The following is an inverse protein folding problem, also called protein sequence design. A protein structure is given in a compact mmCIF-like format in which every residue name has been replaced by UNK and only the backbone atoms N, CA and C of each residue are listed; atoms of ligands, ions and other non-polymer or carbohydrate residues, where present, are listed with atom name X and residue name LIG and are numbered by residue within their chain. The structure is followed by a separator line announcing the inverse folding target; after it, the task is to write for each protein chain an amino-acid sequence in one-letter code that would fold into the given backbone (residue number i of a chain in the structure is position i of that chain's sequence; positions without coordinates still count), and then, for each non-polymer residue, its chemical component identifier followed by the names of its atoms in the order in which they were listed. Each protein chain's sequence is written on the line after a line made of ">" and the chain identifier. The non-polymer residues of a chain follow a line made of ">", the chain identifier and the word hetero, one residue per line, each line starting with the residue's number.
data_IF_563227791852
#
_entry.id   IF_563227791852
#
_cell.length_a   1.000
_cell.length_b   1.000
_cell.length_c   1.000
_cell.angle_alpha   90.00
_cell.angle_beta   90.00
_cell.angle_gamma   90.00
#
_symmetry.space_group_name_H-M   'P 1'
#
loop_
_entity.id
_entity.type
_entity.pdbx_description
1 polymer ?
#
# COMPACT_ATOMS: atom_id res chain seq x y z
N UNK A 1 -8.87 5.83 3.35
CA UNK A 1 -10.08 4.80 3.76
C UNK A 1 -9.65 3.72 2.08
N UNK A 2 -9.67 2.64 1.99
CA UNK A 2 -9.38 1.82 0.76
C UNK A 2 -10.95 1.57 0.49
N UNK A 3 -11.67 1.50 1.51
CA UNK A 3 -13.38 1.18 0.74
C UNK A 3 -14.05 0.87 -0.89
N UNK A 4 -13.28 2.01 -1.11
CA UNK A 4 -13.83 2.47 -3.08
C UNK A 4 -12.70 1.24 -3.61
N UNK A 5 -11.85 0.73 -3.25
CA UNK A 5 -10.72 -0.18 -3.90
C UNK A 5 -11.72 -1.84 -3.74
N UNK A 6 -11.97 -2.13 -2.47
CA UNK A 6 -12.77 -3.26 -2.12
C UNK A 6 -14.05 -3.17 -3.02
N UNK A 7 -15.07 -1.90 -2.88
CA UNK A 7 -16.07 -2.06 -3.88
C UNK A 7 -16.09 -2.11 -5.25
N UNK A 8 -14.69 -1.57 -5.69
CA UNK A 8 -14.25 -2.23 -7.05
C UNK A 8 -13.74 -3.69 -7.26
N UNK A 9 -13.38 -4.16 -6.35
CA UNK A 9 -12.84 -5.41 -6.44
C UNK A 9 -14.29 -6.62 -6.40
N UNK A 10 -15.03 -6.05 -5.93
CA UNK A 10 -16.06 -6.64 -5.35
C UNK A 10 -17.20 -6.78 -6.54
N UNK A 11 -17.47 -5.31 -7.36
CA UNK A 11 -17.71 -5.54 -8.46
C UNK A 11 -17.46 -5.95 -9.79
N UNK A 12 -16.41 -6.80 -9.34
CA UNK A 12 -15.66 -7.93 -10.26
C UNK A 12 -16.53 -9.52 -10.43
N UNK A 13 -17.35 -9.51 -11.31
CA UNK A 13 -17.77 -10.92 -11.39
C UNK A 13 -17.19 -11.57 -12.06
N UNK A 14 -16.30 -12.34 -11.48
CA UNK A 14 -14.94 -13.22 -12.18
C UNK A 14 -15.87 -14.68 -12.86
N UNK A 15 -16.74 -14.71 -12.61
CA UNK A 15 -17.63 -15.71 -13.16
C UNK A 15 -18.33 -15.50 -14.74
N UNK A 16 -18.49 -14.22 -15.12
CA UNK A 16 -19.40 -13.50 -16.08
C UNK A 16 -18.19 -12.82 -16.87
N UNK A 17 -17.12 -12.56 -16.47
CA UNK A 17 -15.98 -11.72 -17.31
C UNK A 17 -14.79 -13.13 -17.76
N UNK A 18 -14.57 -12.90 -19.34
CA UNK A 18 -13.83 -13.82 -20.34
C UNK A 18 -12.15 -13.41 -20.62
N UNK A 19 -12.21 -12.25 -20.06
CA UNK A 19 -10.70 -11.43 -20.09
C UNK A 19 -10.43 -10.57 -19.19
N UNK A 20 -8.80 -10.16 -18.91
CA UNK A 20 -8.49 -9.21 -18.42
C UNK A 20 -9.04 -7.70 -18.67
N UNK A 21 -9.00 -7.36 -19.71
CA UNK A 21 -9.80 -6.19 -20.31
C UNK A 21 -11.15 -5.79 -19.68
N UNK A 22 -11.48 -6.95 -19.85
CA UNK A 22 -13.10 -6.57 -19.10
C UNK A 22 -12.92 -6.10 -17.98
N UNK A 23 -12.06 -6.94 -16.80
CA UNK A 23 -11.71 -6.64 -15.41
C UNK A 23 -11.17 -5.33 -15.26
N UNK A 24 -10.11 -5.05 -16.18
CA UNK A 24 -9.92 -3.66 -15.99
C UNK A 24 -10.70 -2.45 -16.52
N UNK A 25 -11.96 -2.57 -17.34
CA UNK A 25 -13.01 -1.69 -17.37
C UNK A 25 -13.61 -1.53 -15.83
N UNK A 26 -14.00 -2.81 -15.68
CA UNK A 26 -14.80 -2.75 -14.42
C UNK A 26 -14.13 -2.00 -13.29
N UNK A 27 -12.86 -2.23 -13.25
CA UNK A 27 -12.24 -1.37 -12.06
C UNK A 27 -12.12 0.51 -12.32
N UNK A 28 -11.51 0.77 -13.52
CA UNK A 28 -11.85 1.41 -14.34
C UNK A 28 -12.66 2.87 -13.96
N UNK A 29 -13.92 2.25 -13.52
CA UNK A 29 -15.02 2.75 -13.27
C UNK A 29 -15.42 3.31 -12.18
N UNK A 30 -14.64 2.94 -10.89
CA UNK A 30 -14.73 3.15 -9.32
C UNK A 30 -13.00 3.51 -8.97
N UNK A 31 -11.94 3.15 -10.22
CA UNK A 31 -10.49 3.59 -9.56
C UNK A 31 -10.23 4.88 -10.51
N UNK A 32 -9.79 6.09 -10.68
CA UNK A 32 -9.23 6.93 -11.52
C UNK A 32 -7.51 6.26 -11.38
N UNK A 33 -6.50 5.98 -10.71
CA UNK A 33 -5.24 5.82 -10.45
C UNK A 33 -5.28 4.87 -11.47
N UNK A 34 -4.29 5.01 -12.35
CA UNK A 34 -3.83 3.69 -13.85
C UNK A 34 -2.50 2.92 -12.44
N UNK A 35 -1.88 3.31 -11.83
CA UNK A 35 -0.96 2.84 -11.11
C UNK A 35 -1.92 2.18 -10.10
N UNK A 36 -3.15 2.24 -9.46
CA UNK A 36 -3.52 1.32 -8.65
C UNK A 36 -4.43 0.04 -8.92
N UNK A 37 -5.06 0.23 -10.39
CA UNK A 37 -5.68 -0.26 -11.42
C UNK A 37 -4.58 -1.47 -11.91
N UNK A 38 -3.47 -0.80 -12.51
CA UNK A 38 -2.42 -2.40 -12.86
C UNK A 38 -1.76 -2.83 -11.70
N UNK A 39 -1.53 -2.40 -10.64
CA UNK A 39 -1.23 -3.22 -9.19
C UNK A 39 -2.39 -4.22 -9.03
N UNK A 40 -3.59 -3.87 -8.98
CA UNK A 40 -4.89 -4.61 -8.49
C UNK A 40 -4.60 -5.85 -9.66
N UNK A 41 -4.40 -5.85 -10.60
CA UNK A 41 -4.66 -6.24 -11.90
C UNK A 41 -3.23 -7.72 -12.15
N UNK A 42 -2.25 -6.83 -11.31
CA UNK A 42 -1.17 -8.44 -11.15
C UNK A 42 -1.64 -9.11 -10.04
N UNK A 43 -2.67 -9.23 -9.36
CA UNK A 43 -3.23 -10.15 -8.54
C UNK A 43 -4.09 -11.23 -9.26
N UNK A 44 -4.02 -10.68 -10.38
CA UNK A 44 -5.68 -11.61 -11.57
C UNK A 44 -4.56 -12.97 -11.99
N UNK A 45 -5.17 -14.25 -12.14
CA UNK A 45 -4.56 -15.07 -12.67
C UNK A 45 -5.81 -15.74 -13.52
N UNK A 46 -5.48 -17.13 -13.84
CA UNK A 46 -5.89 -18.20 -14.81
C UNK A 46 -6.11 -19.02 -13.65
N UNK A 47 -7.63 -20.02 -13.24
CA UNK A 47 -7.60 -21.12 -12.98
C UNK A 47 -6.91 -22.01 -13.74
N UNK A 48 -7.17 -23.28 -12.96
CA UNK A 48 -6.79 -24.49 -13.65
C UNK A 48 -7.98 -24.76 -15.06
N UNK A 49 -9.20 -24.17 -14.72
CA UNK A 49 -10.16 -24.94 -15.88
C UNK A 49 -10.23 -23.87 -17.17
N UNK A 50 -9.26 -22.74 -16.83
CA UNK A 50 -9.21 -21.23 -17.45
C UNK A 50 -9.90 -20.34 -17.40
N UNK A 51 -10.67 -20.40 -16.53
CA UNK A 51 -11.41 -18.93 -16.13
C UNK A 51 -10.39 -17.31 -15.31
N UNK A 52 -10.95 -16.83 -14.82
CA UNK A 52 -10.54 -15.63 -13.93
C UNK A 52 -10.39 -15.78 -12.51
N UNK A 53 -9.41 -15.66 -11.83
CA UNK A 53 -9.62 -15.91 -10.43
C UNK A 53 -8.08 -14.35 -9.53
N UNK A 54 -8.97 -14.35 -8.38
CA UNK A 54 -7.81 -13.36 -7.91
C UNK A 54 -7.10 -14.04 -6.93
N UNK A 55 -5.77 -14.19 -6.68
CA UNK A 55 -4.86 -15.06 -6.31
C UNK A 55 -5.00 -14.31 -4.94
N UNK A 56 -5.31 -13.06 -4.44
CA UNK A 56 -5.15 -12.99 -3.34
C UNK A 56 -6.81 -13.34 -2.68
N UNK A 57 -6.44 -13.59 -1.15
CA UNK A 57 -8.25 -14.05 -0.55
C UNK A 57 -9.38 -12.42 -0.31
N UNK A 58 -9.90 -12.29 -0.93
CA UNK A 58 -10.25 -10.80 -1.50
C UNK A 58 -11.47 -11.04 -0.07
N UNK A 59 -12.67 -12.05 0.46
CA UNK A 59 -13.32 -12.23 1.00
C UNK A 59 -12.61 -12.18 2.76
N UNK A 60 -11.85 -12.74 2.82
CA UNK A 60 -10.62 -12.78 4.13
C UNK A 60 -10.44 -11.40 4.28
N UNK A 61 -9.86 -10.76 3.10
CA UNK A 61 -8.83 -9.00 3.15
C UNK A 61 -9.91 -8.52 3.73
N UNK A 62 -11.44 -8.52 3.32
CA UNK A 62 -12.48 -7.78 3.25
C UNK A 62 -12.74 -7.38 4.91
N UNK A 63 -13.22 -9.11 5.26
CA UNK A 63 -13.34 -9.39 6.28
C UNK A 63 -12.76 -9.16 7.61
N UNK A 64 -11.09 -9.32 7.27
CA UNK A 64 -9.86 -8.27 7.99
C UNK A 64 -9.70 -6.93 8.27
N UNK A 65 -10.13 -6.19 7.47
CA UNK A 65 -9.71 -5.06 7.10
C UNK A 65 -9.82 -3.89 8.35
N UNK A 66 -10.37 -3.94 9.23
CA UNK A 66 -10.65 -3.21 10.22
C UNK A 66 -9.22 -3.36 11.26
N UNK A 67 -9.05 -4.66 11.38
CA UNK A 67 -8.09 -5.05 11.92
C UNK A 67 -6.42 -4.47 11.11
N UNK A 68 -6.25 -4.06 9.87
CA UNK A 68 -5.43 -3.85 8.98
C UNK A 68 -5.11 -2.45 9.76
N UNK A 69 -6.27 -2.13 9.96
CA UNK A 69 -6.79 -0.54 10.13
C UNK A 69 -6.02 -0.10 11.53
N UNK A 70 -6.14 -0.31 12.34
CA UNK A 70 -6.32 -0.65 13.71
C UNK A 70 -4.93 -0.21 14.17
N UNK A 71 -4.73 0.72 15.09
CA UNK A 71 -3.19 1.16 15.29
C UNK A 71 -2.77 -0.13 16.01
N UNK A 72 -1.25 -0.21 15.74
CA UNK A 72 -0.59 -1.12 16.43
C UNK A 72 -0.31 -0.24 18.00
N UNK A 73 -0.87 -0.75 18.91
CA UNK A 73 -0.52 -0.59 20.15
C UNK A 73 0.95 -0.92 21.18
N UNK A 74 1.81 -0.45 21.25
CA UNK A 74 2.82 -0.30 22.09
C UNK A 74 2.85 -0.54 23.61
N UNK A 75 3.61 -1.45 23.94
CA UNK A 75 3.66 -1.68 25.87
C UNK A 75 4.75 -1.07 26.50
N UNK A 76 5.17 -0.43 25.74
CA UNK A 76 6.66 -0.22 25.94
C UNK A 76 7.28 0.69 24.84
N UNK A 77 8.55 1.91 25.15
CA UNK A 77 9.51 2.26 24.32
C UNK A 77 10.50 1.34 23.87
N UNK A 78 10.35 1.54 22.10
CA UNK A 78 11.06 0.62 21.32
C UNK A 78 12.43 1.59 20.97
N UNK A 79 13.83 1.24 21.74
CA UNK A 79 14.76 2.14 20.99
C UNK A 79 15.51 1.75 20.07
N UNK A 80 14.98 0.72 19.63
CA UNK A 80 16.19 0.53 18.29
C UNK A 80 15.65 1.64 17.51
N UNK A 81 17.13 2.14 16.69
CA UNK A 81 17.44 3.17 15.71
C UNK A 81 16.64 2.85 14.84
N UNK A 82 15.58 3.48 14.14
CA UNK A 82 14.75 3.64 13.08
C UNK A 82 14.37 4.55 12.30
N UNK A 83 14.21 4.26 10.98
CA UNK A 83 14.43 5.64 9.46
C UNK A 83 12.98 5.47 9.28
N UNK A 84 12.28 6.27 9.36
CA UNK A 84 10.95 6.42 8.20
C UNK A 84 11.13 7.46 6.91
N UNK A 85 10.61 6.83 6.07
CA UNK A 85 10.86 7.06 4.95
C UNK A 85 9.50 7.69 3.97
N UNK A 86 9.05 8.06 3.67
CA UNK A 86 7.63 8.87 3.03
C UNK A 86 7.91 10.03 1.49
N UNK A 87 7.19 9.70 0.78
CA UNK A 87 6.92 10.37 0.00
C UNK A 87 6.82 12.30 0.43
N UNK A 88 7.11 13.05 -0.24
CA UNK A 88 6.40 14.16 -0.39
C UNK A 88 4.86 14.64 -0.52
N UNK A 89 4.32 13.68 -1.02
CA UNK A 89 2.96 13.71 -1.36
C UNK A 89 2.19 12.56 -1.01
N UNK A 90 2.66 12.23 0.36
CA UNK A 90 2.24 10.85 1.02
C UNK A 90 1.71 11.39 2.49
N UNK A 91 -0.09 11.22 2.44
CA UNK A 91 -0.02 11.60 3.48
C UNK A 91 -0.21 10.19 5.13
N UNK A 92 0.58 9.48 4.51
CA UNK A 92 0.69 8.01 5.42
C UNK A 92 1.52 8.74 6.87
N UNK A 93 2.06 9.44 7.03
CA UNK A 93 2.71 9.96 7.82
C UNK A 93 2.53 11.68 7.68
N UNK A 94 1.90 12.56 8.66
CA UNK A 94 1.68 13.81 8.69
C UNK A 94 2.67 14.47 9.78
N UNK A 95 2.72 15.28 9.86
CA UNK A 95 3.67 16.23 10.36
C UNK A 95 3.21 16.36 12.36
N UNK A 96 2.18 16.33 12.33
CA UNK A 96 1.16 16.10 13.60
C UNK A 96 1.38 14.23 13.63
N UNK A 97 1.62 13.69 13.37
CA UNK A 97 1.60 12.22 13.95
C UNK A 97 3.22 12.04 14.67
N UNK A 98 4.24 13.49 14.44
CA UNK A 98 5.67 12.94 14.51
C UNK A 98 6.01 12.78 15.92
N UNK A 99 5.22 13.39 16.37
CA UNK A 99 5.57 13.76 18.04
C UNK A 99 4.74 12.36 18.79
N UNK A 100 3.72 11.75 18.32
CA UNK A 100 3.28 10.37 18.84
C UNK A 100 4.45 9.18 19.02
N UNK A 101 4.66 9.65 17.08
CA UNK A 101 6.20 8.18 16.69
C UNK A 101 7.25 8.00 17.62
N UNK A 102 7.51 9.31 18.08
CA UNK A 102 8.70 9.91 18.98
C UNK A 102 9.07 8.88 20.58
N UNK A 103 7.09 9.37 21.10
CA UNK A 103 7.21 8.92 22.51
C UNK A 103 7.16 7.25 22.21
N UNK A 104 7.10 6.65 21.37
CA UNK A 104 6.95 4.84 21.37
C UNK A 104 8.38 4.45 20.65
N UNK A 105 9.06 5.54 19.85
CA UNK A 105 10.15 5.34 19.05
C UNK A 105 11.10 6.63 18.93
N UNK A 106 11.63 6.43 20.30
CA UNK A 106 12.55 8.36 20.66
C UNK A 106 14.31 8.40 19.59
N UNK A 107 14.31 7.20 19.21
CA UNK A 107 15.57 6.88 18.50
C UNK A 107 15.19 6.96 16.59
N UNK A 108 14.18 7.89 16.67
CA UNK A 108 13.85 7.46 14.77
C UNK A 108 14.11 8.90 14.11
N UNK A 109 14.52 8.81 12.91
CA UNK A 109 14.77 9.44 12.21
C UNK A 109 13.52 9.57 10.87
N UNK A 110 13.09 10.83 10.36
CA UNK A 110 11.95 11.25 9.00
C UNK A 110 12.75 11.99 7.97
N UNK A 111 12.75 10.93 6.95
CA UNK A 111 13.48 11.47 5.74
C UNK A 111 11.83 11.28 4.63
N UNK A 112 12.23 12.68 4.09
CA UNK A 112 11.08 12.63 2.94
C UNK A 112 11.31 12.87 1.89
N UNK A 113 11.48 12.06 0.94
CA UNK A 113 11.78 12.20 -0.72
C UNK A 113 10.48 13.03 -1.83
N UNK A 114 11.39 13.92 -2.52
CA UNK A 114 10.60 14.96 -2.91
C UNK A 114 9.70 14.47 -4.29
N UNK A 115 8.50 14.71 -5.04
CA UNK A 115 8.00 14.27 -6.28
C UNK A 115 7.83 12.61 -6.09
N UNK A 116 7.10 12.43 -4.88
CA UNK A 116 6.85 10.79 -4.59
C UNK A 116 5.80 10.63 -3.78
N UNK A 117 4.91 9.73 -4.16
CA UNK A 117 3.82 8.80 -3.48
C UNK A 117 3.84 8.22 -1.94
N UNK A 118 3.22 7.48 -1.60
CA UNK A 118 3.34 6.32 -0.79
C UNK A 118 4.50 5.68 -1.47
N UNK A 119 4.24 5.06 -2.49
CA UNK A 119 5.29 4.10 -3.24
C UNK A 119 6.50 4.85 -3.60
N UNK A 120 7.06 5.37 -2.61
CA UNK A 120 8.74 5.81 -3.08
C UNK A 120 9.85 5.02 -3.61
N UNK A 121 9.45 4.01 -3.59
CA UNK A 121 10.30 3.15 -4.34
C UNK A 121 10.20 2.34 -5.79
N UNK A 122 8.84 3.06 -6.23
CA UNK A 122 8.71 3.13 -7.92
C UNK A 122 8.79 4.85 -8.46
N UNK A 123 8.27 5.39 -7.54
CA UNK A 123 8.78 6.92 -7.91
C UNK A 123 10.34 7.30 -7.99
N UNK A 124 11.25 7.34 -6.98
CA UNK A 124 12.34 7.84 -6.91
C UNK A 124 12.99 6.30 -6.22
N UNK A 125 13.40 5.34 -7.41
CA UNK A 125 14.19 4.17 -6.81
C UNK A 125 15.59 4.42 -6.56
N UNK A 126 16.56 5.56 -6.63
CA UNK A 126 17.92 6.02 -6.53
C UNK A 126 17.80 6.33 -5.09
N UNK A 127 16.64 7.43 -4.96
CA UNK A 127 16.94 8.13 -4.11
C UNK A 127 16.67 7.74 -2.50
N UNK A 128 15.79 7.06 -2.42
CA UNK A 128 15.64 5.71 -1.91
C UNK A 128 16.40 5.04 -1.29
N UNK A 129 17.16 4.13 -2.14
CA UNK A 129 18.23 3.56 -2.61
C UNK A 129 19.62 4.01 -1.49
N UNK A 130 19.54 5.65 -1.97
CA UNK A 130 21.09 6.12 -1.23
C UNK A 130 20.69 6.93 0.41
N UNK A 131 19.15 6.89 0.53
CA UNK A 131 18.87 7.07 1.80
C UNK A 131 19.25 5.89 2.62
N UNK A 132 18.72 4.73 2.44
CA UNK A 132 18.96 3.15 3.20
C UNK A 132 20.64 3.28 3.27
N UNK A 133 21.18 3.07 2.19
CA UNK A 133 22.54 2.97 2.14
C UNK A 133 23.23 3.62 3.57
N UNK A 134 22.92 4.85 3.47
CA UNK A 134 23.56 6.13 4.26
C UNK A 134 23.44 5.92 5.88
N UNK A 135 22.19 5.02 5.84
CA UNK A 135 21.45 4.89 7.46
C UNK A 135 22.09 3.86 7.84
N UNK A 136 22.44 2.70 6.82
CA UNK A 136 22.81 1.23 6.86
C UNK A 136 24.00 1.50 7.40
N UNK A 137 25.15 2.47 6.84
CA UNK A 137 26.72 2.85 7.33
C UNK A 137 26.59 3.66 8.67
N UNK A 138 25.76 4.55 9.23
CA UNK A 138 26.19 5.03 10.31
C UNK A 138 25.96 4.27 11.02
#
# INVERSE_FOLDING_TARGET
>A
DHQHVFDALFDVNLKEVTSRSEVEKILSKHLNDTGTIQFLMKNLSRDKEGGLEWKMNLPLLFKKYQNILSNVQFSHRVMTTTLFIKGDKSDYILHEDWPEILDVLPNSQLKTISEAGHWVHADQPLELFDIIIDFIKE
#
